data_IF_748333554578
#
_entry.id   IF_748333554578
#
_cell.length_a   1.000
_cell.length_b   1.000
_cell.length_c   1.000
_cell.angle_alpha   90.00
_cell.angle_beta   90.00
_cell.angle_gamma   90.00
#
_symmetry.space_group_name_H-M   'P 1'
#
loop_
_entity.id
_entity.type
_entity.pdbx_description
1 polymer ?
#
# COMPACT_ATOMS: atom_id res chain seq x y z
N UNK A 1 11.36 18.71 -7.27
CA UNK A 1 11.24 18.50 -8.65
C UNK A 1 11.11 17.19 -9.07
N UNK A 2 10.95 16.51 -8.83
CA UNK A 2 10.64 15.91 -8.97
C UNK A 2 10.83 14.09 -9.76
N UNK A 3 10.79 13.64 -9.39
CA UNK A 3 10.41 12.09 -9.41
C UNK A 3 9.33 11.51 -10.10
N UNK A 4 8.88 12.62 -11.31
CA UNK A 4 7.55 12.27 -12.18
C UNK A 4 8.16 11.93 -13.36
N UNK A 5 9.07 12.22 -13.96
CA UNK A 5 9.31 11.73 -15.18
C UNK A 5 9.09 10.35 -15.26
N UNK A 6 9.65 9.75 -14.31
CA UNK A 6 10.09 8.27 -13.66
C UNK A 6 9.01 7.48 -14.05
N UNK A 7 7.41 7.97 -13.47
CA UNK A 7 5.95 7.32 -13.46
C UNK A 7 5.27 7.11 -14.61
N UNK A 8 6.27 8.58 -15.83
CA UNK A 8 5.87 8.09 -16.83
C UNK A 8 6.21 7.43 -18.06
N UNK A 9 7.01 7.19 -17.79
CA UNK A 9 8.21 5.90 -18.56
C UNK A 9 7.56 4.86 -18.06
N UNK A 10 7.37 4.31 -16.84
CA UNK A 10 6.46 3.22 -16.78
C UNK A 10 5.42 3.27 -15.76
N UNK A 11 4.25 3.54 -17.16
CA UNK A 11 3.08 3.50 -16.83
C UNK A 11 2.48 2.14 -15.83
N UNK A 12 2.65 2.33 -14.67
CA UNK A 12 2.25 0.94 -14.06
C UNK A 12 0.78 0.59 -13.86
N UNK A 13 0.47 -0.61 -13.85
CA UNK A 13 -1.07 -0.68 -14.30
C UNK A 13 -1.83 -0.88 -13.49
N UNK A 14 -3.30 0.12 -13.44
CA UNK A 14 -3.77 0.45 -12.24
C UNK A 14 -3.83 -0.32 -10.91
N UNK A 15 -3.34 -1.53 -10.92
CA UNK A 15 -3.46 -2.17 -9.69
C UNK A 15 -2.11 -2.21 -8.61
N UNK A 16 -1.24 -1.62 -9.75
CA UNK A 16 0.02 -1.25 -8.58
C UNK A 16 -0.31 0.05 -8.04
N UNK A 17 -1.36 1.00 -8.44
CA UNK A 17 -1.40 2.63 -7.83
C UNK A 17 -2.31 2.32 -6.62
N UNK A 18 -2.52 0.77 -6.04
CA UNK A 18 -2.97 1.14 -4.63
C UNK A 18 -2.39 1.42 -3.70
N UNK A 19 -2.81 2.23 -2.88
CA UNK A 19 -1.66 2.60 -1.50
C UNK A 19 -2.82 2.13 -0.78
N UNK A 20 -2.30 1.14 0.50
CA UNK A 20 -3.14 0.80 1.07
C UNK A 20 -4.59 1.38 2.24
N UNK A 21 -4.32 2.31 2.06
CA UNK A 21 -5.63 3.63 2.76
C UNK A 21 -6.84 3.50 1.65
N UNK A 22 -6.23 3.41 0.40
CA UNK A 22 -7.10 3.76 -0.58
C UNK A 22 -7.86 2.65 -0.79
N UNK A 23 -7.69 1.76 -1.04
CA UNK A 23 -8.62 0.57 -1.09
C UNK A 23 -9.72 0.53 -0.33
N UNK A 24 -10.51 0.72 0.59
CA UNK A 24 -11.27 0.57 1.67
C UNK A 24 -12.21 2.09 1.27
N UNK A 25 -11.39 3.22 0.94
CA UNK A 25 -12.39 4.16 -0.03
C UNK A 25 -13.26 3.84 -1.33
N UNK A 26 -12.23 3.17 -2.13
CA UNK A 26 -12.85 2.87 -3.40
C UNK A 26 -13.87 1.93 -3.27
N UNK A 27 -13.98 0.77 -2.26
CA UNK A 27 -15.09 -0.41 -2.21
C UNK A 27 -16.25 0.94 -1.30
N UNK A 28 -16.33 1.98 -0.35
CA UNK A 28 -16.94 2.65 0.01
C UNK A 28 -17.93 3.46 -0.87
N UNK A 29 -16.92 3.64 -1.81
CA UNK A 29 -17.74 4.95 -2.93
C UNK A 29 -18.11 4.06 -4.01
N UNK A 30 -18.04 3.04 -3.89
CA UNK A 30 -18.60 2.12 -5.09
C UNK A 30 -20.10 1.27 -4.41
N UNK A 31 -19.88 1.08 -3.08
CA UNK A 31 -21.27 0.82 -2.54
C UNK A 31 -22.58 1.76 -2.40
N UNK A 32 -21.59 3.60 -1.84
CA UNK A 32 -22.65 4.28 -2.20
C UNK A 32 -23.33 4.76 -3.23
N UNK A 33 -22.15 4.71 -4.55
CA UNK A 33 -22.65 4.54 -5.89
C UNK A 33 -23.70 4.05 -6.55
N UNK A 34 -23.60 2.65 -6.36
CA UNK A 34 -24.59 1.72 -6.33
C UNK A 34 -25.79 2.10 -5.20
N UNK A 35 -25.63 2.42 -4.53
CA UNK A 35 -26.92 2.57 -3.31
C UNK A 35 -27.51 4.15 -4.07
N UNK A 36 -26.66 4.69 -4.96
CA UNK A 36 -27.40 5.90 -5.57
C UNK A 36 -28.00 5.66 -7.02
N UNK A 37 -28.23 4.63 -7.36
CA UNK A 37 -28.60 3.96 -8.21
C UNK A 37 -28.07 4.38 -9.71
N UNK A 38 -26.30 4.70 -9.45
CA UNK A 38 -25.29 4.41 -10.42
C UNK A 38 -25.12 3.80 -11.40
N UNK A 39 -25.39 3.97 -12.84
CA UNK A 39 -26.18 2.14 -13.63
C UNK A 39 -24.49 2.01 -14.32
N UNK A 40 -23.25 3.21 -13.85
CA UNK A 40 -21.76 2.56 -14.36
C UNK A 40 -21.51 1.84 -13.11
N UNK A 41 -21.75 2.50 -11.75
CA UNK A 41 -21.46 1.21 -10.75
C UNK A 41 -21.67 0.26 -10.66
N UNK A 42 -23.38 0.36 -10.80
CA UNK A 42 -24.05 -1.39 -11.26
C UNK A 42 -23.51 -1.96 -12.07
N UNK A 43 -23.37 -1.74 -13.05
CA UNK A 43 -22.74 -2.65 -14.16
C UNK A 43 -21.78 -2.63 -14.34
N UNK A 44 -20.68 -2.49 -13.35
CA UNK A 44 -19.11 -2.50 -12.72
C UNK A 44 -19.43 -3.30 -12.19
N UNK A 45 -19.88 -3.41 -10.93
CA UNK A 45 -20.39 -4.97 -9.96
C UNK A 45 -21.01 -5.91 -10.48
N UNK A 46 -21.51 -6.03 -11.74
CA UNK A 46 -22.75 -7.02 -12.68
C UNK A 46 -21.46 -8.09 -13.01
N UNK A 47 -20.40 -7.40 -13.33
CA UNK A 47 -19.75 -7.79 -14.33
C UNK A 47 -18.81 -9.15 -13.32
N UNK A 48 -18.32 -8.77 -11.93
CA UNK A 48 -18.24 -9.65 -11.40
C UNK A 48 -18.82 -10.71 -10.22
N UNK A 49 -19.87 -9.87 -9.88
CA UNK A 49 -21.03 -10.17 -9.18
C UNK A 49 -22.37 -10.43 -9.69
N UNK A 50 -22.73 -11.12 -10.83
CA UNK A 50 -24.04 -11.05 -11.79
C UNK A 50 -25.74 -11.34 -10.70
N UNK A 51 -25.07 -11.95 -9.96
CA UNK A 51 -26.33 -12.24 -9.07
C UNK A 51 -26.48 -11.81 -7.50
N UNK A 52 -25.48 -10.78 -7.24
CA UNK A 52 -25.46 -9.96 -5.84
C UNK A 52 -27.14 -9.01 -6.23
N UNK A 53 -27.66 -9.40 -4.57
CA UNK A 53 -28.45 -8.36 -4.40
C UNK A 53 -28.22 -6.73 -4.34
N UNK A 54 -29.29 -5.79 -4.67
CA UNK A 54 -28.53 -4.45 -4.82
C UNK A 54 -29.66 -3.80 -3.88
N UNK A 55 -28.95 -3.00 -3.19
CA UNK A 55 -27.76 -2.39 -3.30
C UNK A 55 -26.45 -3.48 -2.03
N UNK A 56 -25.26 -3.20 -2.81
CA UNK A 56 -24.42 -4.15 -2.37
C UNK A 56 -23.49 -3.52 -0.88
N UNK A 57 -23.83 -4.92 -0.19
CA UNK A 57 -22.97 -4.39 1.54
C UNK A 57 -21.35 -4.28 0.65
N UNK A 58 -21.01 -4.10 2.25
CA UNK A 58 -19.47 -3.17 1.94
C UNK A 58 -18.78 -4.17 1.39
N UNK A 59 -18.38 -5.10 2.16
CA UNK A 59 -18.11 -6.97 1.94
C UNK A 59 -18.34 -7.23 0.18
N UNK A 60 -19.48 -7.05 -0.25
CA UNK A 60 -19.57 -7.75 -1.70
C UNK A 60 -18.51 -6.38 -2.84
N UNK A 61 -19.07 -5.35 -2.48
CA UNK A 61 -18.18 -4.12 -2.93
C UNK A 61 -16.44 -4.55 -2.92
N UNK A 62 -16.39 -4.63 -1.69
CA UNK A 62 -15.01 -5.23 -1.81
C UNK A 62 -14.25 -6.22 -2.20
N UNK A 63 -15.32 -7.45 -2.48
CA UNK A 63 -14.82 -8.16 -3.59
C UNK A 63 -15.09 -7.82 -5.02
N UNK A 64 -15.57 -6.92 -5.27
CA UNK A 64 -15.78 -6.42 -6.84
C UNK A 64 -14.58 -5.70 -6.93
N UNK A 65 -14.24 -5.09 -5.87
CA UNK A 65 -12.81 -4.28 -6.06
C UNK A 65 -11.69 -5.20 -6.47
N UNK A 66 -11.53 -6.33 -5.17
CA UNK A 66 -10.45 -7.27 -5.28
C UNK A 66 -10.71 -8.12 -6.64
N UNK A 67 -11.51 -8.54 -7.18
CA UNK A 67 -11.74 -9.06 -8.44
C UNK A 67 -11.26 -8.25 -9.35
N UNK A 68 -11.94 -6.82 -9.51
CA UNK A 68 -11.23 -5.96 -10.71
C UNK A 68 -9.51 -5.90 -10.76
N UNK A 69 -9.15 -6.26 -9.80
CA UNK A 69 -7.55 -6.50 -10.04
C UNK A 69 -6.83 -7.24 -10.00
N UNK A 70 -7.79 -8.47 -10.35
CA UNK A 70 -7.14 -10.04 -10.68
C UNK A 70 -7.24 -11.19 -9.11
N UNK A 71 -7.29 -10.50 -7.94
CA UNK A 71 -7.50 -11.24 -6.77
C UNK A 71 -8.83 -12.41 -6.98
N UNK A 72 -8.72 -13.75 -6.10
CA UNK A 72 -9.86 -13.82 -5.70
C UNK A 72 -10.64 -13.37 -4.46
N UNK A 73 -10.28 -12.90 -3.61
CA UNK A 73 -10.59 -12.13 -2.46
C UNK A 73 -10.25 -10.89 -1.99
N UNK A 74 -10.50 -9.88 -1.19
CA UNK A 74 -10.57 -9.28 -0.19
C UNK A 74 -9.09 -8.87 0.61
N UNK A 75 -8.69 -10.46 1.16
CA UNK A 75 -7.64 -10.53 2.22
C UNK A 75 -6.91 -10.76 0.90
N UNK A 76 -6.62 -11.31 -0.04
CA UNK A 76 -5.55 -11.59 -0.82
C UNK A 76 -5.17 -10.12 -1.68
N UNK A 77 -6.05 -9.59 -2.05
CA UNK A 77 -5.90 -7.98 -2.73
C UNK A 77 -4.67 -7.11 -1.55
N UNK A 78 -5.83 -7.13 0.33
CA UNK A 78 -4.51 -6.11 0.94
C UNK A 78 -3.55 -6.90 1.57
N UNK A 79 -3.31 -8.19 1.11
CA UNK A 79 -2.05 -8.82 1.57
C UNK A 79 -0.88 -8.60 0.57
N UNK A 80 -1.43 -8.56 -0.94
CA UNK A 80 -0.59 -8.26 -1.56
C UNK A 80 -0.07 -6.58 -1.73
N UNK A 81 -1.21 -6.22 -1.38
CA UNK A 81 -0.61 -4.55 -1.45
C UNK A 81 -0.12 -4.44 -0.16
N UNK A 82 0.20 -4.62 1.27
CA UNK A 82 0.84 -5.01 2.06
C UNK A 82 2.26 -4.91 1.87
N UNK A 83 2.30 -6.19 1.17
CA UNK A 83 3.71 -6.55 1.14
C UNK A 83 4.48 -5.79 -0.20
N UNK A 84 3.81 -5.38 -1.03
CA UNK A 84 4.42 -4.09 -1.80
C UNK A 84 4.34 -3.01 -0.93
N UNK A 85 3.70 -2.59 -0.42
CA UNK A 85 4.16 -1.37 0.88
C UNK A 85 5.03 -1.52 1.41
N UNK A 86 5.42 -2.65 2.15
CA UNK A 86 6.38 -3.21 3.17
C UNK A 86 8.11 -3.09 1.99
N UNK A 87 7.93 -3.49 0.93
CA UNK A 87 8.87 -3.70 -0.07
C UNK A 87 9.36 -2.38 -0.55
N UNK A 88 8.72 -1.68 -0.65
CA UNK A 88 9.07 -0.08 -0.91
C UNK A 88 9.75 0.63 0.09
N UNK A 89 9.13 0.45 1.41
CA UNK A 89 9.53 0.73 2.76
C UNK A 89 11.18 0.44 2.67
N UNK A 90 11.22 -0.79 2.34
CA UNK A 90 12.50 -1.59 2.64
C UNK A 90 13.83 -1.02 1.68
N UNK A 91 12.78 -0.86 0.23
CA UNK A 91 14.08 -0.04 -0.68
C UNK A 91 13.98 1.42 -0.32
N UNK A 92 13.08 1.91 0.27
CA UNK A 92 13.34 3.84 0.71
C UNK A 92 14.39 3.59 1.62
N UNK A 93 13.71 2.75 3.21
CA UNK A 93 14.64 2.91 4.23
C UNK A 93 16.45 2.38 3.49
N UNK A 94 16.94 1.37 2.74
CA UNK A 94 18.19 1.54 1.87
C UNK A 94 18.68 2.55 1.17
N UNK A 95 17.67 3.29 0.12
CA UNK A 95 18.45 4.19 0.10
C UNK A 95 18.73 5.67 0.81
N UNK A 96 17.94 5.60 1.90
CA UNK A 96 17.95 6.33 2.78
C UNK A 96 19.14 6.51 3.43
N UNK A 97 19.78 5.46 3.87
CA UNK A 97 21.24 5.21 4.38
C UNK A 97 22.30 5.65 3.84
N UNK A 98 22.52 5.59 2.36
CA UNK A 98 23.07 5.76 1.38
C UNK A 98 23.17 7.20 1.14
N UNK A 99 21.84 7.65 1.12
CA UNK A 99 21.92 9.50 1.09
C UNK A 99 22.32 10.47 2.44
N UNK A 100 22.14 9.17 3.62
CA UNK A 100 23.03 9.90 4.79
C UNK A 100 23.70 9.86 4.36
N UNK A 101 24.71 8.36 4.55
CA UNK A 101 26.49 8.85 3.92
C UNK A 101 26.60 9.28 3.48
N UNK A 102 26.28 9.62 1.87
CA UNK A 102 26.59 10.38 0.99
C UNK A 102 26.39 12.18 1.81
N UNK A 103 25.71 12.41 2.56
CA UNK A 103 25.32 13.61 3.30
C UNK A 103 24.73 14.77 2.07
N UNK A 104 23.51 13.54 1.47
CA UNK A 104 23.07 14.71 0.42
C UNK A 104 21.63 14.71 0.72
N UNK A 105 21.14 15.63 1.93
CA UNK A 105 19.98 16.20 2.61
C UNK A 105 19.22 16.72 1.50
N UNK A 106 19.44 17.41 0.29
CA UNK A 106 18.18 17.62 -0.74
C UNK A 106 17.59 16.15 -1.07
N UNK A 107 18.52 15.03 -1.36
CA UNK A 107 18.11 13.64 -1.92
C UNK A 107 16.75 13.31 -0.56
N UNK A 108 18.01 13.35 0.86
CA UNK A 108 16.83 13.16 2.44
C UNK A 108 15.40 13.66 1.77
N UNK A 109 15.66 14.96 1.94
CA UNK A 109 14.18 15.36 2.23
C UNK A 109 13.10 15.09 1.06
N UNK A 110 13.47 14.77 -0.13
CA UNK A 110 12.91 14.11 -1.25
C UNK A 110 12.55 12.86 -1.33
N UNK A 111 13.02 11.71 -0.26
CA UNK A 111 12.76 10.90 -0.09
C UNK A 111 11.99 10.14 1.02
N UNK A 112 11.61 11.36 2.11
CA UNK A 112 11.15 11.28 2.96
C UNK A 112 9.87 11.90 2.95
N UNK A 113 9.48 12.97 1.79
CA UNK A 113 8.38 13.40 1.17
C UNK A 113 7.79 12.17 0.56
N UNK A 114 8.48 11.75 -0.43
CA UNK A 114 7.46 10.05 -1.44
C UNK A 114 7.33 9.47 -0.43
N UNK A 115 8.26 8.93 1.20
CA UNK A 115 8.10 8.17 1.51
C UNK A 115 8.18 8.38 3.51
N UNK A 116 6.99 9.18 3.71
CA UNK A 116 6.74 9.66 4.83
C UNK A 116 6.76 8.45 5.80
N UNK A 117 5.98 7.34 5.78
CA UNK A 117 6.46 6.04 6.64
C UNK A 117 7.75 5.80 7.27
N UNK A 118 8.86 6.71 6.56
CA UNK A 118 10.23 6.14 7.14
C UNK A 118 10.52 6.83 7.81
N UNK A 119 9.68 7.87 8.49
CA UNK A 119 10.31 8.23 9.70
C UNK A 119 9.26 7.91 11.07
N UNK A 120 8.81 6.69 11.04
CA UNK A 120 8.19 5.93 11.91
C UNK A 120 8.42 4.21 11.75
N UNK A 121 9.16 3.96 10.76
CA UNK A 121 9.73 2.75 10.57
C UNK A 121 11.01 2.32 11.40
N UNK A 122 10.31 1.42 12.18
CA UNK A 122 11.38 0.52 13.19
C UNK A 122 11.91 -0.45 12.67
N UNK A 123 11.93 -0.91 11.43
CA UNK A 123 12.93 -1.73 10.88
C UNK A 123 12.14 -3.26 11.23
N UNK A 124 10.78 -3.37 11.66
CA UNK A 124 10.48 -4.55 12.28
C UNK A 124 10.83 -6.03 11.55
N UNK A 125 10.69 -5.89 10.27
CA UNK A 125 11.31 -6.90 9.54
C UNK A 125 12.92 -7.29 9.89
N UNK A 126 12.97 -6.15 9.86
CA UNK A 126 14.81 -6.90 10.54
C UNK A 126 14.88 -7.75 11.74
N UNK A 127 14.05 -7.60 12.49
CA UNK A 127 14.18 -7.84 13.99
C UNK A 127 13.64 -9.32 13.74
N UNK A 128 12.61 -9.62 12.96
CA UNK A 128 11.70 -11.11 12.33
C UNK A 128 12.72 -11.71 12.12
N UNK A 129 13.39 -11.18 11.36
CA UNK A 129 14.46 -11.95 10.14
C UNK A 129 15.63 -12.65 11.04
N UNK A 130 15.41 -12.57 12.63
CA UNK A 130 16.56 -13.12 13.31
C UNK A 130 17.55 -12.70 13.78
N UNK A 131 17.66 -11.08 13.13
CA UNK A 131 19.27 -10.27 13.36
C UNK A 131 19.56 -10.55 14.83
N UNK A 132 20.61 -11.62 15.23
CA UNK A 132 20.67 -11.49 16.74
C UNK A 132 21.77 -10.21 17.28
N UNK A 133 21.44 -8.99 16.43
CA UNK A 133 22.34 -7.81 17.30
C UNK A 133 20.90 -7.29 17.41
N UNK A 134 19.66 -7.14 17.22
CA UNK A 134 18.44 -6.10 17.49
C UNK A 134 18.05 -6.35 19.27
N UNK A 135 18.19 -7.91 19.39
CA UNK A 135 17.78 -8.17 20.69
C UNK A 135 19.07 -7.80 21.80
N UNK A 136 20.53 -8.44 21.09
CA UNK A 136 21.17 -8.10 22.43
C UNK A 136 21.87 -6.26 22.73
N UNK A 137 21.37 -5.24 21.59
CA UNK A 137 21.34 -3.73 21.90
C UNK A 137 20.28 -3.33 22.79
N UNK A 138 19.20 -3.97 22.38
CA UNK A 138 18.07 -3.80 23.34
C UNK A 138 18.08 -3.96 24.61
N UNK A 139 19.26 -4.95 25.20
CA UNK A 139 19.21 -5.18 26.92
C UNK A 139 20.41 -4.72 26.96
N UNK A 140 21.41 -4.03 26.14
CA UNK A 140 22.57 -3.27 26.95
C UNK A 140 22.13 -2.10 27.46
N UNK A 141 21.07 -0.98 26.34
CA UNK A 141 20.84 0.16 26.88
C UNK A 141 20.01 0.10 27.78
N UNK A 142 19.24 -1.26 28.18
CA UNK A 142 18.42 -0.76 29.61
C UNK A 142 19.30 -0.72 31.46
N UNK A 143 20.09 -1.60 31.04
CA UNK A 143 21.76 -1.62 32.00
C UNK A 143 22.37 -0.28 32.36
N UNK A 144 22.35 0.64 31.42
CA UNK A 144 23.57 1.58 31.21
C UNK A 144 22.84 2.86 32.63
#
# INVERSE_FOLDING_TARGET
MPCRPRDRLFARPPHQRLRHRSQGRLAKKLARDIAAGDAGAIARARVHLPHADLPLTQRNAQLVIAREYGYAGWQDLTAEVSKRFARGLEWAATQARRVIHDNDVERLKQLLAEYPALLCWQGHDWDSKGGPAGNRHGRLWRRG
#
